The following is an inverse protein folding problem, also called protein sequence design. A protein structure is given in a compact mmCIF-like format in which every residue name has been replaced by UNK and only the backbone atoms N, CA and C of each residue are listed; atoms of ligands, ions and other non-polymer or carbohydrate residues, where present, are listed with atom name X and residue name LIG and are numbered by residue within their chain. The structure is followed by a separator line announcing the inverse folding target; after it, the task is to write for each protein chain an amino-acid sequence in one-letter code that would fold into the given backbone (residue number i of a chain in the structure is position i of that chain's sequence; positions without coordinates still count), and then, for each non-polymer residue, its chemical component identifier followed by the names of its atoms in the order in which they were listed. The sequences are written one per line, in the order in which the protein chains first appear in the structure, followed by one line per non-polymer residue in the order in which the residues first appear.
data_IF_251386215435
#
_entry.id   IF_251386215435
#
_cell.length_a   1.000
_cell.length_b   1.000
_cell.length_c   1.000
_cell.angle_alpha   90.00
_cell.angle_beta   90.00
_cell.angle_gamma   90.00
#
_symmetry.space_group_name_H-M   'P 1'
#
loop_
_entity.id
_entity.type
_entity.pdbx_description
1 polymer ?
#
# COMPACT_ATOMS: atom_id res chain seq x y z
N UNK A 1 32.74 -42.58 -35.38
CA UNK A 1 32.71 -42.90 -33.48
C UNK A 1 32.07 -41.19 -33.50
N UNK A 2 30.70 -40.75 -33.14
CA UNK A 2 29.80 -39.60 -33.02
C UNK A 2 29.50 -39.69 -31.22
N UNK A 3 30.21 -39.07 -30.46
CA UNK A 3 29.45 -38.83 -29.29
C UNK A 3 28.63 -38.17 -28.70
N UNK A 4 27.62 -38.40 -28.57
CA UNK A 4 26.01 -37.63 -27.95
C UNK A 4 26.44 -37.29 -26.68
N UNK A 5 26.80 -35.72 -26.53
CA UNK A 5 26.65 -35.07 -25.35
C UNK A 5 25.57 -34.61 -24.66
N UNK A 6 25.23 -35.58 -23.61
CA UNK A 6 24.04 -35.70 -22.89
C UNK A 6 24.00 -34.48 -22.47
N UNK A 7 23.24 -33.56 -22.23
CA UNK A 7 22.93 -32.16 -21.68
C UNK A 7 22.34 -32.18 -20.09
N UNK A 8 22.82 -32.27 -19.64
CA UNK A 8 22.32 -32.58 -18.21
C UNK A 8 21.38 -30.98 -18.57
N UNK A 9 20.64 -30.83 -17.66
CA UNK A 9 19.34 -30.06 -17.02
C UNK A 9 19.27 -29.77 -15.84
N UNK A 10 20.96 -28.97 -15.12
CA UNK A 10 20.90 -28.59 -14.07
C UNK A 10 19.58 -27.81 -13.28
N UNK A 11 18.53 -29.14 -12.47
CA UNK A 11 17.40 -28.44 -11.94
C UNK A 11 17.62 -27.43 -11.08
N UNK A 12 17.20 -25.96 -11.72
CA UNK A 12 17.73 -24.94 -10.97
C UNK A 12 16.57 -25.40 -9.23
N UNK A 13 17.18 -25.40 -8.22
CA UNK A 13 16.38 -25.80 -7.26
C UNK A 13 15.38 -24.16 -7.02
N UNK A 14 14.36 -23.84 -7.06
CA UNK A 14 13.63 -22.75 -6.87
C UNK A 14 13.89 -22.39 -5.08
N UNK A 15 14.34 -21.70 -4.23
CA UNK A 15 14.72 -21.79 -3.54
C UNK A 15 12.85 -20.68 -3.06
N UNK A 16 12.49 -21.07 -2.14
CA UNK A 16 11.07 -21.14 -1.54
C UNK A 16 11.23 -19.96 -0.63
N UNK A 17 11.15 -18.83 -0.89
CA UNK A 17 11.30 -17.38 -0.06
C UNK A 17 10.24 -18.09 1.31
N UNK A 18 10.06 -17.70 2.24
CA UNK A 18 9.34 -17.62 3.39
C UNK A 18 8.30 -16.09 3.01
N UNK A 19 6.94 -16.30 3.02
CA UNK A 19 5.81 -15.32 2.55
C UNK A 19 4.60 -15.44 3.77
N UNK A 20 3.86 -14.34 3.64
CA UNK A 20 3.42 -14.12 4.83
C UNK A 20 1.75 -15.28 4.74
N UNK A 21 1.89 -15.82 3.65
CA UNK A 21 0.89 -16.84 3.10
C UNK A 21 0.52 -17.59 4.41
N UNK A 22 1.53 -18.08 4.64
CA UNK A 22 1.26 -19.24 6.37
C UNK A 22 0.86 -18.44 7.45
N UNK A 23 0.76 -17.48 7.44
CA UNK A 23 0.30 -16.67 8.41
C UNK A 23 -0.70 -16.23 8.58
N UNK A 24 -1.76 -16.37 7.64
CA UNK A 24 -3.24 -15.64 7.13
C UNK A 24 -3.75 -16.80 8.26
N UNK A 25 -5.27 -15.89 9.03
CA UNK A 25 -5.96 -16.82 9.71
C UNK A 25 -6.87 -17.77 8.46
N UNK A 26 -6.99 -19.02 9.27
CA UNK A 26 -8.39 -19.58 8.50
C UNK A 26 -9.85 -19.01 8.07
N UNK A 27 -9.88 -18.03 8.80
CA UNK A 27 -11.48 -17.22 8.39
C UNK A 27 -11.07 -15.70 8.35
N UNK A 28 -11.20 -14.80 7.47
CA UNK A 28 -10.64 -13.69 6.79
C UNK A 28 -11.70 -12.52 7.51
N UNK A 29 -10.81 -11.77 8.11
CA UNK A 29 -11.64 -10.50 8.47
C UNK A 29 -10.97 -9.77 9.30
N UNK A 30 -11.16 -8.54 9.07
CA UNK A 30 -10.07 -7.90 9.75
C UNK A 30 -9.35 -7.73 11.01
N UNK A 31 -10.30 -8.30 12.01
CA UNK A 31 -9.73 -8.18 13.03
C UNK A 31 -9.07 -9.65 13.32
N UNK A 32 -9.28 -10.33 12.77
CA UNK A 32 -8.22 -12.08 12.53
C UNK A 32 -7.51 -11.91 11.76
N UNK A 33 -7.54 -10.86 10.78
CA UNK A 33 -6.19 -10.90 9.80
C UNK A 33 -4.88 -9.77 10.77
N UNK A 34 -5.66 -8.76 11.61
CA UNK A 34 -4.49 -8.01 12.33
C UNK A 34 -4.02 -8.79 13.50
N UNK A 35 -5.42 -9.63 14.34
CA UNK A 35 -4.57 -10.62 15.08
C UNK A 35 -3.23 -11.17 15.01
N UNK A 36 -3.39 -11.67 13.90
CA UNK A 36 -2.70 -12.70 13.26
C UNK A 36 -1.39 -12.23 12.54
N UNK A 37 -1.31 -10.87 11.76
CA UNK A 37 -0.41 -10.41 11.45
C UNK A 37 0.76 -9.99 12.42
N UNK A 38 0.53 -10.08 13.88
CA UNK A 38 1.04 -9.22 14.59
C UNK A 38 2.14 -10.17 15.09
N UNK A 39 2.15 -11.56 14.60
CA UNK A 39 2.92 -12.86 14.19
C UNK A 39 3.47 -12.91 13.24
N UNK A 40 3.69 -12.45 11.94
CA UNK A 40 4.20 -12.38 10.89
C UNK A 40 5.48 -12.54 10.94
N UNK A 41 6.12 -13.34 10.37
CA UNK A 41 7.48 -13.70 10.10
C UNK A 41 8.03 -13.61 8.65
N UNK A 42 6.70 -13.32 7.74
CA UNK A 42 7.23 -13.80 6.83
C UNK A 42 7.91 -13.32 5.62
N UNK A 43 8.70 -12.06 6.48
CA UNK A 43 9.95 -11.71 5.44
C UNK A 43 10.94 -11.41 7.21
N UNK A 44 12.21 -10.99 6.65
CA UNK A 44 13.48 -10.49 7.64
C UNK A 44 12.57 -8.73 8.44
N UNK A 45 12.07 -8.49 7.93
CA UNK A 45 11.64 -7.07 8.59
C UNK A 45 10.85 -6.76 10.04
N UNK A 46 10.18 -7.92 10.33
CA UNK A 46 10.26 -8.34 12.02
C UNK A 46 11.04 -8.40 12.71
N UNK A 47 12.34 -8.61 12.57
CA UNK A 47 13.49 -8.72 13.13
C UNK A 47 13.56 -7.19 14.00
N UNK A 48 13.72 -6.29 13.16
CA UNK A 48 14.01 -4.74 13.28
C UNK A 48 12.81 -3.84 13.86
N UNK A 49 11.80 -4.27 13.08
CA UNK A 49 10.27 -3.22 13.52
C UNK A 49 10.31 -3.91 14.82
N UNK A 50 9.34 -2.53 15.51
CA UNK A 50 8.90 -2.78 16.97
C UNK A 50 7.72 -3.26 16.82
N UNK A 51 6.80 -3.47 16.06
CA UNK A 51 5.47 -4.27 16.16
C UNK A 51 4.79 -4.23 14.66
N UNK A 52 4.56 -4.70 13.90
CA UNK A 52 3.35 -4.74 13.13
C UNK A 52 2.85 -3.50 12.60
N UNK A 53 1.99 -2.71 11.82
CA UNK A 53 1.55 -2.17 11.35
C UNK A 53 0.52 -2.46 10.44
N UNK A 54 -1.08 -2.69 10.79
CA UNK A 54 -2.05 -3.51 10.39
C UNK A 54 -2.91 -2.21 9.48
N UNK A 55 -3.61 -2.47 8.73
CA UNK A 55 -4.15 -1.23 8.18
C UNK A 55 -5.83 -1.19 9.13
N UNK A 56 -5.94 0.24 8.67
CA UNK A 56 -6.88 1.29 9.85
C UNK A 56 -8.20 1.59 8.98
N UNK A 57 -9.62 1.45 9.19
CA UNK A 57 -10.67 1.83 8.46
C UNK A 57 -11.70 0.54 9.14
N UNK A 58 -12.80 0.93 8.06
CA UNK A 58 -14.33 0.46 8.43
C UNK A 58 -14.30 -1.01 7.33
N UNK A 59 -14.86 -1.87 7.66
CA UNK A 59 -14.84 -3.36 6.82
C UNK A 59 -15.30 -2.88 5.69
N UNK A 60 -16.18 -2.07 5.24
CA UNK A 60 -17.01 -1.92 4.08
C UNK A 60 -16.36 -0.47 3.65
N UNK A 61 -15.28 0.04 3.90
CA UNK A 61 -14.56 1.10 3.29
C UNK A 61 -14.66 0.97 1.48
N UNK A 62 -15.75 1.68 0.77
CA UNK A 62 -15.35 2.41 -0.28
C UNK A 62 -14.09 2.86 -1.02
N UNK A 63 -13.38 3.04 -0.48
CA UNK A 63 -11.44 3.65 -0.84
C UNK A 63 -10.67 3.25 -0.16
N UNK A 64 -9.92 2.46 -0.82
CA UNK A 64 -8.41 2.09 0.06
C UNK A 64 -7.63 3.25 -0.05
N UNK A 65 -6.47 3.77 0.96
CA UNK A 65 -5.40 4.49 0.50
C UNK A 65 -4.63 3.75 0.93
N UNK A 66 -3.31 3.13 0.07
CA UNK A 66 -2.50 2.70 -0.05
C UNK A 66 -1.04 3.24 -0.09
N UNK A 67 -0.22 3.09 0.83
CA UNK A 67 1.28 3.57 0.87
C UNK A 67 2.23 2.45 0.95
N UNK A 68 3.05 2.80 0.83
CA UNK A 68 4.36 2.13 0.83
C UNK A 68 4.55 0.57 2.16
N UNK A 69 5.21 1.64 3.13
CA UNK A 69 5.89 0.77 4.37
C UNK A 69 5.55 1.93 5.53
N UNK A 70 5.49 1.40 6.88
CA UNK A 70 4.99 2.40 8.26
C UNK A 70 6.82 3.13 8.09
N UNK A 71 6.43 4.38 8.79
CA UNK A 71 7.34 5.20 9.37
C UNK A 71 7.86 5.07 10.82
N UNK A 72 8.21 5.59 11.01
CA UNK A 72 9.08 5.49 12.82
C UNK A 72 8.28 6.24 13.81
N UNK A 73 7.11 6.82 13.43
CA UNK A 73 5.75 7.09 14.12
C UNK A 73 4.85 5.89 14.39
N UNK A 74 4.92 5.32 12.89
CA UNK A 74 3.83 4.49 12.73
C UNK A 74 4.50 3.46 13.51
N UNK A 75 5.67 2.83 13.45
CA UNK A 75 6.08 1.49 13.69
C UNK A 75 5.59 2.02 15.62
N UNK A 76 5.90 2.76 16.59
CA UNK A 76 5.93 2.89 17.47
C UNK A 76 4.82 3.08 17.73
N UNK A 77 3.28 3.51 17.67
CA UNK A 77 2.10 3.56 17.46
C UNK A 77 1.29 2.40 17.30
N UNK A 78 1.64 1.52 16.29
CA UNK A 78 0.92 0.31 15.66
C UNK A 78 0.26 0.82 14.84
N UNK A 79 0.15 1.81 14.00
CA UNK A 79 -1.03 2.68 13.57
C UNK A 79 -0.63 3.01 12.39
N UNK A 80 -1.51 2.91 10.94
CA UNK A 80 -0.93 3.23 9.37
C UNK A 80 -0.81 4.74 9.68
N UNK A 81 -0.09 6.06 8.98
CA UNK A 81 -0.22 7.22 8.57
C UNK A 81 -0.92 7.98 9.81
N UNK A 82 0.04 7.72 11.09
CA UNK A 82 -0.02 8.75 12.45
C UNK A 82 1.16 9.60 12.30
N UNK A 83 2.19 9.54 11.40
CA UNK A 83 3.20 10.73 11.56
C UNK A 83 3.13 11.85 10.63
N UNK A 84 4.04 12.79 10.17
CA UNK A 84 4.08 13.34 9.44
C UNK A 84 3.77 13.06 7.98
N UNK A 85 3.88 12.64 7.41
CA UNK A 85 3.13 12.00 6.10
C UNK A 85 1.23 11.73 6.42
N UNK A 86 0.83 11.20 7.57
CA UNK A 86 -0.03 11.08 8.08
C UNK A 86 -0.97 12.54 8.17
N UNK A 87 -0.39 13.35 8.93
CA UNK A 87 -1.02 14.58 9.48
C UNK A 87 -1.24 15.48 7.48
N UNK A 88 -0.47 15.13 6.40
CA UNK A 88 -0.36 15.83 5.55
C UNK A 88 -1.60 15.40 4.86
N UNK A 89 -2.02 13.80 4.95
CA UNK A 89 -3.30 12.73 4.32
C UNK A 89 -4.56 13.33 5.00
N UNK A 90 -4.42 13.54 6.02
CA UNK A 90 -5.47 13.85 7.08
C UNK A 90 -6.00 15.31 6.64
N UNK A 91 -5.21 16.13 6.38
CA UNK A 91 -5.67 17.67 6.00
C UNK A 91 -6.20 17.59 4.79
N UNK A 92 -5.52 16.45 3.87
CA UNK A 92 -5.79 16.72 2.48
C UNK A 92 -7.31 16.11 2.44
N UNK A 93 -7.42 14.78 3.08
CA UNK A 93 -8.85 14.28 2.77
C UNK A 93 -9.93 15.50 3.62
N UNK A 94 -9.47 15.96 4.82
CA UNK A 94 -10.72 16.97 5.32
C UNK A 94 -10.83 18.17 4.03
N UNK A 95 -10.14 18.76 3.52
CA UNK A 95 -10.41 19.53 2.61
C UNK A 95 -11.21 19.48 1.29
N UNK A 96 -11.10 17.81 0.85
CA UNK A 96 -12.18 17.40 0.10
C UNK A 96 -13.65 16.92 0.63
N UNK A 97 -13.58 17.47 2.05
CA UNK A 97 -14.67 16.68 2.59
C UNK A 97 -15.15 15.31 2.50
N UNK A 98 -13.74 14.48 3.13
CA UNK A 98 -13.52 13.09 3.41
C UNK A 98 -13.39 12.98 4.81
N UNK A 99 -14.31 12.01 5.52
CA UNK A 99 -13.40 11.87 6.88
C UNK A 99 -12.55 10.77 6.80
N UNK A 100 -11.40 11.11 7.85
CA UNK A 100 -11.02 9.85 7.72
C UNK A 100 -11.06 7.87 8.50
N UNK A 101 -11.83 8.18 9.34
CA UNK A 101 -12.89 7.27 9.61
C UNK A 101 -14.04 6.49 8.62
N UNK A 102 -14.32 7.21 7.07
CA UNK A 102 -14.65 7.00 6.32
C UNK A 102 -13.88 5.96 5.08
N UNK A 103 -12.72 6.01 5.06
CA UNK A 103 -11.62 4.85 4.40
C UNK A 103 -10.71 4.20 4.99
N UNK A 104 -10.24 3.15 4.15
CA UNK A 104 -9.40 2.65 4.54
C UNK A 104 -7.85 2.52 4.45
N UNK A 105 -7.33 2.96 5.01
CA UNK A 105 -5.74 2.96 4.91
C UNK A 105 -4.70 1.92 5.36
N UNK A 106 -3.54 1.50 4.50
CA UNK A 106 -2.84 -0.07 4.82
C UNK A 106 -1.51 1.23 3.91
N UNK A 107 -1.12 -0.07 4.06
CA UNK A 107 0.53 0.09 3.25
C UNK A 107 0.69 -1.34 2.56
N UNK A 108 1.47 -1.30 1.49
CA UNK A 108 1.70 -2.86 0.71
C UNK A 108 3.31 -3.97 1.94
N UNK A 109 3.62 -3.32 2.73
CA UNK A 109 4.18 -3.75 3.35
C UNK A 109 4.12 -3.24 5.17
N UNK A 110 3.87 -4.76 6.19
CA UNK A 110 3.33 -4.26 6.95
C UNK A 110 4.75 -3.87 8.45
N UNK A 111 5.71 -4.08 8.23
CA UNK A 111 6.81 -3.57 9.12
C UNK A 111 7.71 -2.27 8.49
N UNK A 112 7.84 -1.74 9.41
CA UNK A 112 9.10 -0.18 9.06
C UNK A 112 10.18 -1.08 8.97
N UNK A 113 11.14 -0.59 8.11
CA UNK A 113 12.06 -0.95 7.56
C UNK A 113 13.14 0.24 7.68
N UNK A 114 14.19 0.33 8.14
CA UNK A 114 15.08 1.32 8.68
C UNK A 114 16.40 0.60 9.08
N UNK A 115 17.24 1.95 8.75
CA UNK A 115 18.61 1.56 8.96
C UNK A 115 19.32 2.79 10.07
N UNK A 116 20.06 2.34 11.32
CA UNK A 116 20.16 2.91 12.46
C UNK A 116 21.25 4.13 11.63
N UNK A 117 21.45 5.22 11.97
CA UNK A 117 22.16 6.38 11.82
C UNK A 117 22.22 7.41 12.77
N UNK A 118 23.13 7.15 14.02
CA UNK A 118 23.42 7.73 15.23
C UNK A 118 22.29 6.78 15.97
N UNK A 119 21.50 8.17 16.60
CA UNK A 119 20.19 7.77 17.51
C UNK A 119 18.94 7.25 16.74
N UNK A 120 19.29 8.05 15.33
CA UNK A 120 17.90 8.09 14.92
C UNK A 120 17.89 6.79 13.80
N UNK A 121 16.60 6.36 13.61
CA UNK A 121 16.10 5.30 12.75
C UNK A 121 15.80 5.82 11.41
N UNK A 122 16.45 5.80 10.32
CA UNK A 122 16.78 6.15 9.29
C UNK A 122 16.12 5.30 8.30
N UNK A 123 14.28 5.61 7.80
CA UNK A 123 13.65 5.19 7.09
C UNK A 123 14.23 4.31 5.24
N UNK A 124 14.04 3.07 4.93
CA UNK A 124 14.67 2.49 3.94
C UNK A 124 13.45 1.94 2.96
N UNK A 125 13.57 2.37 1.48
CA UNK A 125 12.47 1.44 1.02
C UNK A 125 12.83 0.12 0.91
N UNK A 126 11.23 -0.48 0.89
CA UNK A 126 11.48 -2.07 1.16
C UNK A 126 11.92 -2.36 -0.06
N UNK A 127 12.18 -4.07 -0.27
CA UNK A 127 13.27 -4.54 -0.93
C UNK A 127 12.02 -5.13 -1.99
N UNK A 128 12.30 -5.30 -3.25
CA UNK A 128 10.98 -6.25 -3.93
C UNK A 128 10.51 -7.44 -3.37
N UNK A 129 11.66 -8.54 -2.98
CA UNK A 129 11.53 -9.63 -2.16
C UNK A 129 10.37 -9.38 -0.97
N UNK A 130 10.85 -8.94 0.47
CA UNK A 130 10.01 -8.23 1.21
C UNK A 130 8.30 -7.27 0.94
N UNK A 131 8.27 -7.07 -0.54
CA UNK A 131 7.19 -6.82 -1.02
C UNK A 131 6.18 -8.18 -1.10
N UNK A 132 6.98 -8.63 -2.12
CA UNK A 132 6.01 -10.15 -2.63
C UNK A 132 5.59 -10.57 -1.06
N UNK A 133 6.68 -11.05 -0.26
CA UNK A 133 6.67 -11.93 0.59
C UNK A 133 5.58 -11.32 1.49
N UNK A 134 5.16 -9.97 1.97
CA UNK A 134 3.99 -9.13 2.56
C UNK A 134 2.86 -8.93 1.29
N UNK A 135 2.43 -9.14 0.27
CA UNK A 135 1.40 -9.50 -0.49
C UNK A 135 0.68 -10.09 -0.05
N UNK A 136 0.28 -11.27 0.63
CA UNK A 136 -0.60 -11.90 0.97
C UNK A 136 -1.92 -11.25 1.79
N UNK A 137 -1.05 -10.23 2.91
CA UNK A 137 -1.83 -9.28 3.75
C UNK A 137 -2.92 -8.26 3.41
N UNK A 138 -1.89 -7.36 2.03
CA UNK A 138 -2.96 -6.56 1.28
C UNK A 138 -3.72 -7.59 0.16
N UNK A 139 -3.88 -8.53 -0.30
CA UNK A 139 -4.55 -9.15 -0.96
C UNK A 139 -5.79 -9.48 0.22
N UNK A 140 -5.71 -9.92 1.63
CA UNK A 140 -6.71 -10.40 2.11
C UNK A 140 -7.74 -9.16 2.94
N UNK A 141 -6.76 -8.03 2.85
CA UNK A 141 -7.63 -6.53 3.39
C UNK A 141 -8.50 -6.20 2.08
N UNK A 142 -7.70 -6.36 0.85
CA UNK A 142 -9.08 -5.85 -0.06
C UNK A 142 -9.69 -7.30 -0.65
N UNK A 143 -9.73 -7.87 -0.54
CA UNK A 143 -10.92 -8.94 -0.60
C UNK A 143 -12.19 -8.87 0.91
N UNK A 144 -11.71 -9.00 1.80
CA UNK A 144 -12.11 -8.41 3.32
C UNK A 144 -13.08 -7.36 2.86
N UNK A 145 -12.34 -5.70 2.43
CA UNK A 145 -13.04 -4.72 2.51
C UNK A 145 -14.28 -4.75 0.84
N UNK A 146 -13.40 -5.19 -0.06
CA UNK A 146 -14.00 -5.18 -1.04
C UNK A 146 -14.27 -3.69 -1.94
N UNK A 147 -13.11 -2.90 -2.11
CA UNK A 147 -13.12 -1.40 -2.33
C UNK A 147 -13.63 -1.27 -3.44
N UNK A 148 -14.08 -0.16 -3.95
CA UNK A 148 -14.58 0.22 -5.29
C UNK A 148 -13.43 1.01 -5.75
N UNK A 149 -12.45 1.80 -5.06
CA UNK A 149 -11.61 2.16 -5.22
C UNK A 149 -10.01 1.96 -4.57
N UNK A 150 -9.34 2.09 -5.15
CA UNK A 150 -7.63 1.95 -4.51
C UNK A 150 -6.78 3.15 -4.92
N UNK A 151 -6.74 3.85 -4.17
CA UNK A 151 -5.17 5.15 -4.45
C UNK A 151 -4.35 4.71 -4.37
N UNK A 152 -3.21 4.25 -4.96
CA UNK A 152 -1.97 4.05 -4.48
C UNK A 152 -1.11 5.48 -4.56
N UNK A 153 -0.40 5.53 -3.34
CA UNK A 153 -0.02 6.78 -2.78
C UNK A 153 1.61 6.47 -2.90
N UNK A 154 2.26 7.13 -3.91
CA UNK A 154 3.72 6.60 -4.27
C UNK A 154 3.68 5.76 -5.43
N UNK A 155 5.26 5.69 -6.01
CA UNK A 155 5.43 4.93 -7.30
C UNK A 155 5.54 3.03 -6.57
N UNK A 156 5.87 2.56 -4.95
CA UNK A 156 5.63 1.55 -4.77
C UNK A 156 4.57 1.05 -4.51
N UNK A 157 3.35 1.69 -3.89
CA UNK A 157 1.75 1.29 -4.31
C UNK A 157 1.64 1.22 -5.51
N UNK A 158 1.80 2.05 -6.38
CA UNK A 158 1.11 2.03 -7.77
C UNK A 158 2.31 0.96 -8.63
N UNK A 159 2.92 0.27 -8.24
CA UNK A 159 4.07 -0.36 -9.31
C UNK A 159 3.17 -2.16 -8.12
N UNK A 160 3.13 -1.68 -7.05
CA UNK A 160 2.42 -2.93 -6.87
C UNK A 160 1.16 -3.77 -7.12
N UNK A 161 0.45 -2.69 -7.45
CA UNK A 161 -1.10 -3.01 -7.50
C UNK A 161 -1.01 -2.80 -9.33
N UNK A 162 -0.07 -1.99 -10.15
CA UNK A 162 -0.62 -2.01 -11.63
C UNK A 162 1.02 -2.67 -12.40
N UNK A 163 1.47 -3.06 -11.57
CA UNK A 163 3.09 -3.58 -12.17
C UNK A 163 4.03 -3.29 -12.47
N UNK A 164 5.48 -3.60 -12.48
CA UNK A 164 6.71 -2.57 -12.24
C UNK A 164 7.23 -1.54 -13.09
N UNK A 165 6.58 -1.99 -14.50
CA UNK A 165 6.55 -0.76 -15.71
C UNK A 165 5.93 0.36 -15.26
N UNK A 166 4.71 0.56 -14.37
CA UNK A 166 4.25 1.92 -13.79
C UNK A 166 5.37 2.90 -13.89
N UNK A 167 4.25 3.98 -14.11
CA UNK A 167 5.16 5.57 -14.12
C UNK A 167 4.29 6.17 -13.37
N UNK A 168 4.28 6.79 -11.99
CA UNK A 168 3.77 7.88 -11.31
C UNK A 168 3.56 9.08 -12.12
N UNK A 169 4.63 9.49 -12.43
CA UNK A 169 5.03 11.11 -13.82
C UNK A 169 4.14 10.89 -14.81
N UNK A 170 3.93 9.71 -15.31
CA UNK A 170 2.94 9.56 -16.54
C UNK A 170 1.76 9.43 -16.26
N UNK A 171 1.24 9.08 -15.36
CA UNK A 171 -0.34 8.35 -14.80
C UNK A 171 -0.86 9.07 -13.72
N UNK A 172 -0.13 9.40 -13.29
CA UNK A 172 -0.94 10.42 -11.84
C UNK A 172 -2.49 11.09 -12.20
N UNK A 173 -3.58 10.55 -11.24
CA UNK A 173 -5.15 11.08 -11.43
C UNK A 173 -5.58 10.17 -12.33
N UNK A 174 -4.89 9.04 -13.03
CA UNK A 174 -5.69 8.54 -14.36
C UNK A 174 -6.52 7.19 -13.38
N UNK A 175 -7.58 6.57 -14.28
CA UNK A 175 -8.21 5.38 -13.51
C UNK A 175 -7.75 4.33 -14.23
N UNK A 176 -7.51 2.96 -13.66
CA UNK A 176 -6.91 1.63 -14.30
C UNK A 176 -8.44 0.70 -13.71
N UNK A 177 -8.32 -0.27 -14.15
CA UNK A 177 -9.50 -1.51 -14.21
C UNK A 177 -8.42 -2.05 -13.58
N UNK A 178 -8.41 -3.40 -12.68
CA UNK A 178 -8.25 -3.97 -12.24
C UNK A 178 -8.67 -5.14 -12.16
N UNK A 179 -8.03 -6.46 -11.72
CA UNK A 179 -8.71 -7.06 -11.70
C UNK A 179 -9.62 -8.12 -10.43
N UNK A 180 -9.75 -6.77 -9.85
CA UNK A 180 -10.25 -7.33 -8.32
C UNK A 180 -11.73 -6.11 -8.21
N UNK A 181 -12.36 -6.16 -9.33
CA UNK A 181 -13.35 -5.22 -9.70
C UNK A 181 -13.01 -3.89 -9.28
N UNK A 182 -12.24 -3.61 -8.36
CA UNK A 182 -11.44 -2.12 -7.55
C UNK A 182 -11.41 -1.06 -9.24
N UNK A 183 -11.58 0.10 -9.16
CA UNK A 183 -10.47 1.41 -10.02
C UNK A 183 -9.27 1.40 -9.17
N UNK A 184 -8.47 1.41 -10.00
CA UNK A 184 -6.51 2.09 -9.34
C UNK A 184 -6.60 3.46 -10.28
N UNK A 185 -6.08 3.84 -8.72
CA UNK A 185 -5.51 5.23 -8.88
C UNK A 185 -4.50 5.44 -8.63
N UNK A 186 -3.26 6.24 -9.00
CA UNK A 186 -1.59 6.65 -8.39
C UNK A 186 -2.11 8.12 -8.40
N UNK A 187 -1.73 8.33 -7.48
CA UNK A 187 -1.15 10.16 -7.02
C UNK A 187 0.51 10.25 -5.75
N UNK A 188 0.89 11.38 -5.84
CA UNK A 188 1.96 11.14 -4.56
C UNK A 188 1.78 10.74 -3.47
N UNK A 189 3.05 10.04 -3.00
CA UNK A 189 3.25 9.71 -1.39
C UNK A 189 3.09 11.08 -0.77
N UNK A 190 2.32 11.28 0.26
CA UNK A 190 2.35 12.47 1.36
C UNK A 190 3.85 12.67 1.92
N UNK A 191 4.62 11.60 1.82
CA UNK A 191 6.23 11.95 1.98
C UNK A 191 7.13 12.61 1.12
N UNK A 192 6.69 12.14 -0.17
CA UNK A 192 7.63 13.07 -1.13
C UNK A 192 6.90 14.68 -1.63
N UNK A 193 5.59 14.82 -1.02
CA UNK A 193 5.35 16.53 -1.09
C UNK A 193 6.38 16.90 0.11
N UNK A 194 6.24 16.31 1.37
CA UNK A 194 6.92 16.62 2.37
C UNK A 194 8.56 17.02 2.52
N UNK A 195 8.87 16.05 1.29
CA UNK A 195 10.47 16.40 0.83
C UNK A 195 10.43 17.10 -0.35
N UNK A 196 9.62 17.59 -0.75
CA UNK A 196 9.54 18.99 -2.16
C UNK A 196 10.72 20.08 -1.70
N UNK A 197 11.69 20.46 -2.87
CA UNK A 197 12.97 20.83 -2.50
C UNK A 197 12.67 22.04 -2.00
N UNK A 198 11.56 23.25 -2.60
CA UNK A 198 11.31 23.97 -2.46
C UNK A 198 9.62 24.08 -1.89
N UNK A 199 9.33 25.55 -1.55
CA UNK A 199 7.96 25.63 -1.19
C UNK A 199 6.75 25.69 -2.54
N UNK A 200 7.71 26.24 -3.87
CA UNK A 200 6.38 26.39 -4.68
C UNK A 200 5.95 24.41 -5.22
N UNK A 201 7.62 23.93 -5.44
CA UNK A 201 6.87 22.67 -5.66
C UNK A 201 6.31 21.58 -4.57
N UNK A 202 6.58 21.95 -3.16
CA UNK A 202 5.56 21.28 -2.51
C UNK A 202 3.91 21.60 -2.51
N UNK A 203 3.83 23.05 -2.79
CA UNK A 203 2.03 23.61 -2.81
C UNK A 203 1.38 23.47 -4.33
N UNK A 204 2.48 22.91 -5.02
CA UNK A 204 1.62 22.53 -6.33
C UNK A 204 1.52 20.41 -6.10
N UNK A 205 2.85 19.96 -5.81
CA UNK A 205 2.51 18.75 -5.35
C UNK A 205 1.22 18.04 -4.42
N UNK A 206 1.19 19.30 -3.11
CA UNK A 206 -0.07 19.35 -2.46
C UNK A 206 -1.52 19.55 -3.13
N UNK A 207 -1.63 20.56 -4.12
CA UNK A 207 -2.59 21.04 -4.60
C UNK A 207 -3.00 19.91 -5.88
N UNK A 208 -2.06 19.23 -6.27
CA UNK A 208 -2.22 17.98 -7.68
C UNK A 208 -2.71 16.96 -6.56
N UNK A 209 -2.29 16.52 -5.68
CA UNK A 209 -2.70 15.76 -4.20
C UNK A 209 -4.15 15.76 -4.03
N UNK A 210 -4.38 16.83 -3.95
CA UNK A 210 -5.75 17.19 -3.23
C UNK A 210 -6.57 17.09 -4.12
N UNK A 211 -6.33 17.28 -5.52
CA UNK A 211 -7.22 17.42 -6.52
C UNK A 211 -7.13 15.71 -7.29
N UNK A 212 -6.55 15.34 -7.02
CA UNK A 212 -6.50 13.14 -7.22
C UNK A 212 -7.32 12.91 -5.81
N UNK A 213 -7.28 13.28 -5.18
CA UNK A 213 -8.06 12.45 -4.39
C UNK A 213 -9.84 12.80 -4.03
N UNK A 214 -10.19 14.14 -4.89
CA UNK A 214 -11.48 14.84 -4.99
C UNK A 214 -11.90 14.00 -6.03
N UNK A 215 -10.97 13.95 -7.23
CA UNK A 215 -11.11 13.30 -8.36
C UNK A 215 -11.70 11.58 -8.19
N UNK A 216 -10.74 10.94 -7.18
CA UNK A 216 -11.49 9.63 -6.47
C UNK A 216 -12.64 9.82 -5.90
N UNK A 217 -12.29 10.46 -5.14
CA UNK A 217 -14.40 11.14 -4.24
C UNK A 217 -15.57 10.89 -5.29
N UNK A 218 -15.41 11.95 -6.39
CA UNK A 218 -16.41 11.64 -7.55
C UNK A 218 -16.40 10.84 -8.14
N UNK A 219 -15.23 9.75 -8.47
CA UNK A 219 -15.68 8.74 -9.23
C UNK A 219 -16.90 7.60 -8.02
N UNK A 220 -16.48 7.82 -6.86
CA UNK A 220 -17.53 6.99 -5.95
C UNK A 220 -18.56 7.61 -5.58
N UNK A 221 -18.85 8.82 -5.82
CA UNK A 221 -20.26 9.29 -5.96
C UNK A 221 -21.10 9.05 -7.53
N UNK A 222 -20.59 8.89 -8.13
CA UNK A 222 -20.81 8.83 -9.92
C UNK A 222 -21.18 7.22 -9.55
N UNK A 223 -20.26 6.21 -9.12
CA UNK A 223 -20.81 4.90 -9.42
C UNK A 223 -21.94 4.67 -8.28
N UNK A 224 -22.14 5.37 -7.29
CA UNK A 224 -23.34 4.95 -6.55
C UNK A 224 -25.00 5.43 -6.85
N UNK A 225 -24.53 6.64 -7.88
CA UNK A 225 -25.91 7.58 -8.42
C UNK A 225 -26.16 6.09 -9.44
N UNK A 226 -25.27 5.83 -10.57
CA UNK A 226 -25.21 5.55 -11.41
C UNK A 226 -25.99 3.56 -10.77
N UNK A 227 -25.03 3.17 -9.77
CA UNK A 227 -26.19 2.17 -9.01
C UNK A 227 -27.38 1.80 -8.26
N UNK A 228 -27.91 3.36 -7.87
CA UNK A 228 -29.06 3.43 -7.48
C UNK A 228 -30.58 4.03 -8.73
N UNK A 229 -29.31 4.06 -9.74
CA UNK A 229 -30.56 3.95 -11.13
C UNK A 229 -30.75 2.76 -11.63
N UNK A 230 -30.63 1.67 -11.47
CA UNK A 230 -30.61 0.24 -12.22
C UNK A 230 -31.25 -0.83 -10.93
N UNK A 231 -32.18 -0.03 -10.21
CA UNK A 231 -33.08 -0.47 -8.98
C UNK A 231 -34.23 0.06 -8.95
#
# INVERSE_FOLDING_TARGET
GRQRRSSQSEGRVMVQYPTAEKFLPPRLNLKALRDAADTCKGCDLYKNATQTVFGEGPRNAPMILLGETPGDEEDKQGRPFVGPAGRLLDSALEEVGLARDEVYVTNAVKHFRWEPRGKRRLHKKPSARQIEACKPWLHAEILVTKPEIIVCMGATAAQVMMGASFRITKHRGKFFKSDDAASLMATYHPSAILRAPDKDDRDRKRAEFVDDLRHALERLHSNGAAARRRH
#
